data_IF_263122252024
#
_entry.id   IF_263122252024
#
_cell.length_a   1.000
_cell.length_b   1.000
_cell.length_c   1.000
_cell.angle_alpha   90.00
_cell.angle_beta   90.00
_cell.angle_gamma   90.00
#
_symmetry.space_group_name_H-M   'P 1'
#
loop_
_entity.id
_entity.type
_entity.pdbx_description
1 polymer ?
#
# COMPACT_ATOMS: atom_id res chain seq x y z
N UNK A 1 9.71 24.57 46.20
CA UNK A 1 11.21 24.23 44.88
C UNK A 1 10.51 23.17 44.09
N UNK A 2 9.19 22.72 44.05
CA UNK A 2 9.01 21.48 43.29
C UNK A 2 7.83 21.77 42.27
N UNK A 3 7.77 23.04 41.86
CA UNK A 3 6.53 23.60 40.84
C UNK A 3 7.02 23.86 39.52
N UNK A 4 8.70 23.76 39.42
CA UNK A 4 9.88 24.47 38.30
C UNK A 4 10.21 22.76 37.30
N UNK A 5 10.06 21.30 38.25
CA UNK A 5 10.26 20.63 37.16
C UNK A 5 9.30 20.56 36.34
N UNK A 6 8.11 20.72 35.99
CA UNK A 6 6.79 20.50 35.05
C UNK A 6 7.52 20.93 33.85
N UNK A 7 8.08 21.80 33.78
CA UNK A 7 8.39 22.51 32.18
C UNK A 7 9.56 22.28 31.85
N UNK A 8 10.61 21.34 32.14
CA UNK A 8 11.35 20.27 31.26
C UNK A 8 10.56 19.03 30.37
N UNK A 9 9.92 18.22 30.96
CA UNK A 9 9.02 17.69 29.83
C UNK A 9 8.85 17.89 28.63
N UNK A 10 8.28 19.48 28.38
CA UNK A 10 8.05 20.14 27.66
C UNK A 10 8.45 19.97 26.26
N UNK A 11 9.99 20.64 26.22
CA UNK A 11 11.30 20.34 25.31
C UNK A 11 11.50 19.22 24.47
N UNK A 12 10.44 17.90 24.99
CA UNK A 12 10.58 17.27 24.25
C UNK A 12 9.93 16.27 23.25
N UNK A 13 8.75 17.49 23.01
CA UNK A 13 7.64 17.21 22.43
C UNK A 13 7.38 17.97 20.68
N UNK A 14 8.63 18.00 19.95
CA UNK A 14 9.29 18.93 19.10
C UNK A 14 10.19 18.05 17.98
N UNK A 15 10.59 16.52 18.26
CA UNK A 15 11.09 15.78 16.82
C UNK A 15 9.47 14.78 16.66
N UNK A 16 8.56 15.79 15.70
CA UNK A 16 7.36 15.25 14.99
C UNK A 16 8.46 15.22 13.71
N UNK A 17 9.24 14.33 13.31
CA UNK A 17 9.90 14.43 11.90
C UNK A 17 8.62 13.83 11.14
N UNK A 18 7.74 15.04 10.23
CA UNK A 18 7.57 14.86 9.27
C UNK A 18 7.47 13.55 7.90
N UNK A 19 7.03 12.67 8.41
CA UNK A 19 7.25 11.74 7.24
C UNK A 19 6.32 12.46 6.42
N UNK A 20 7.70 12.60 4.84
CA UNK A 20 6.54 12.85 3.74
C UNK A 20 5.24 12.27 3.37
N UNK A 21 3.99 12.27 4.50
CA UNK A 21 3.44 11.74 3.46
C UNK A 21 3.61 11.65 1.77
N UNK A 22 3.41 10.77 1.35
CA UNK A 22 3.08 10.51 0.06
C UNK A 22 2.19 11.04 -0.42
N UNK A 23 1.42 12.06 -0.56
CA UNK A 23 0.51 12.45 -1.50
C UNK A 23 0.74 12.21 -2.51
N UNK A 24 0.01 10.95 -2.54
CA UNK A 24 0.13 10.62 -4.01
C UNK A 24 -0.42 11.59 -4.82
N UNK A 25 0.32 12.56 -5.62
CA UNK A 25 0.16 13.92 -6.21
C UNK A 25 -1.05 12.98 -6.99
N UNK A 26 -2.00 13.52 -7.13
CA UNK A 26 -3.11 13.55 -8.22
C UNK A 26 -2.39 14.39 -9.56
N UNK A 27 -1.01 13.64 -9.95
CA UNK A 27 -0.47 13.64 -11.10
C UNK A 27 -1.45 12.78 -11.59
N UNK A 28 -2.38 13.30 -12.40
CA UNK A 28 -3.02 12.32 -13.77
C UNK A 28 -2.12 11.63 -14.58
N UNK A 29 -1.64 10.29 -14.22
CA UNK A 29 -0.57 9.57 -14.67
C UNK A 29 -1.42 9.17 -15.41
N UNK A 30 -1.43 9.66 -16.59
CA UNK A 30 -1.99 9.35 -18.33
C UNK A 30 -2.02 7.72 -17.90
N UNK A 31 -3.06 7.14 -17.52
CA UNK A 31 -3.33 5.93 -17.40
C UNK A 31 -3.26 4.84 -18.97
N UNK A 32 -2.01 3.93 -18.83
CA UNK A 32 -1.24 3.38 -19.77
C UNK A 32 -2.61 2.38 -20.09
N UNK A 33 -3.13 2.04 -21.57
CA UNK A 33 -3.79 0.98 -22.05
C UNK A 33 -2.56 -0.47 -22.36
N UNK A 34 -3.15 -0.88 -21.29
CA UNK A 34 -2.06 -2.45 -21.83
C UNK A 34 -2.36 -2.96 -22.88
N UNK A 35 -1.19 -4.23 -23.95
CA UNK A 35 -1.54 -5.07 -24.74
C UNK A 35 -3.33 -5.99 -25.15
N UNK A 36 -3.26 -6.39 -23.61
CA UNK A 36 -4.63 -7.24 -23.23
C UNK A 36 -5.70 -6.30 -22.90
N UNK A 37 -5.87 -5.04 -23.04
CA UNK A 37 -6.82 -4.27 -23.11
C UNK A 37 -7.25 -3.59 -21.66
N UNK A 38 -6.72 -3.78 -20.97
CA UNK A 38 -6.77 -3.32 -19.39
C UNK A 38 -6.11 -1.94 -19.47
N UNK A 39 -6.50 -1.43 -18.80
CA UNK A 39 -6.36 0.00 -18.02
C UNK A 39 -5.48 -0.32 -17.06
N UNK A 40 -4.31 0.58 -16.86
CA UNK A 40 -2.93 0.88 -15.63
C UNK A 40 -2.85 1.92 -15.03
N UNK A 41 -2.52 2.25 -14.07
CA UNK A 41 -1.95 3.25 -13.68
C UNK A 41 -0.56 3.63 -14.29
N UNK A 42 0.07 2.92 -14.46
CA UNK A 42 1.32 2.46 -14.70
C UNK A 42 1.96 1.74 -15.74
N UNK A 43 2.63 1.47 -16.88
CA UNK A 43 3.07 0.68 -17.76
C UNK A 43 3.67 -0.22 -16.84
N UNK A 44 4.20 -0.59 -15.84
CA UNK A 44 5.18 -1.20 -14.80
C UNK A 44 3.77 -2.05 -14.06
N UNK A 45 2.49 -1.42 -14.40
CA UNK A 45 1.27 -2.71 -13.81
C UNK A 45 0.88 -3.55 -14.66
N UNK A 46 1.22 -3.47 -15.93
CA UNK A 46 0.51 -4.74 -16.93
C UNK A 46 0.77 -6.24 -16.94
N UNK A 47 2.07 -6.42 -16.65
CA UNK A 47 2.39 -8.06 -16.37
C UNK A 47 1.27 -8.74 -15.01
N UNK A 48 0.87 -7.80 -13.74
CA UNK A 48 0.17 -8.21 -12.95
C UNK A 48 -1.08 -8.62 -13.42
N UNK A 49 -1.81 -8.30 -14.73
CA UNK A 49 -3.12 -8.34 -15.02
C UNK A 49 -2.79 -10.48 -15.48
N UNK A 50 -1.87 -11.03 -16.18
CA UNK A 50 -2.10 -11.69 -15.85
C UNK A 50 -1.41 -13.10 -14.94
N UNK A 51 -0.92 -12.46 -13.85
CA UNK A 51 -0.73 -13.11 -12.80
C UNK A 51 -1.91 -13.37 -12.04
N UNK A 52 -2.86 -11.90 -12.15
CA UNK A 52 -4.08 -11.64 -11.31
C UNK A 52 -4.74 -13.17 -11.75
N UNK A 53 -5.16 -13.16 -13.09
CA UNK A 53 -5.59 -14.09 -13.66
C UNK A 53 -5.51 -15.01 -13.13
N UNK A 54 -4.49 -15.73 -13.53
CA UNK A 54 -3.94 -17.25 -13.40
C UNK A 54 -3.77 -17.63 -11.70
N UNK A 55 -3.52 -16.65 -10.57
CA UNK A 55 -3.89 -16.96 -9.23
C UNK A 55 -5.64 -17.03 -9.30
N UNK A 56 -6.45 -16.26 -9.62
CA UNK A 56 -7.61 -16.45 -9.40
C UNK A 56 -8.02 -18.12 -9.97
N UNK A 57 -7.73 -18.29 -11.45
CA UNK A 57 -7.73 -19.56 -11.65
C UNK A 57 -7.48 -20.53 -11.35
N UNK A 58 -6.52 -20.61 -10.99
CA UNK A 58 -5.68 -21.94 -10.05
C UNK A 58 -5.36 -21.73 -8.43
N UNK A 59 -5.07 -21.12 -7.94
CA UNK A 59 -4.81 -20.94 -6.75
C UNK A 59 -6.21 -20.18 -5.54
N UNK A 60 -6.86 -19.43 -6.59
CA UNK A 60 -7.92 -19.10 -4.82
C UNK A 60 -9.48 -19.81 -6.01
N UNK A 61 -9.25 -20.04 -6.81
CA UNK A 61 -10.83 -20.51 -7.54
C UNK A 61 -11.92 -19.38 -7.81
N UNK A 62 -11.40 -18.43 -7.54
CA UNK A 62 -12.30 -17.38 -7.52
C UNK A 62 -13.11 -17.14 -6.47
N UNK A 63 -12.97 -17.83 -5.12
CA UNK A 63 -13.51 -18.09 -3.62
C UNK A 63 -12.57 -17.26 -2.49
N UNK A 64 -12.68 -16.62 -1.75
CA UNK A 64 -12.19 -16.56 -0.36
C UNK A 64 -12.20 -17.61 0.26
N UNK A 65 -11.35 -18.18 -0.06
CA UNK A 65 -11.08 -20.30 0.75
C UNK A 65 -10.01 -20.18 1.36
N UNK A 66 -9.36 -21.28 1.83
CA UNK A 66 -8.13 -21.61 2.87
C UNK A 66 -7.00 -20.97 1.98
N UNK A 67 -6.55 -21.54 0.92
CA UNK A 67 -5.60 -20.62 0.05
C UNK A 67 -5.40 -18.96 0.25
N UNK A 68 -6.82 -18.47 -0.03
CA UNK A 68 -6.66 -17.02 0.11
C UNK A 68 -6.88 -16.32 1.74
N UNK A 69 -7.17 -17.29 2.55
CA UNK A 69 -6.78 -16.34 4.07
C UNK A 69 -5.19 -17.52 4.50
N UNK A 70 -4.51 -18.18 3.74
CA UNK A 70 -3.24 -18.50 4.32
C UNK A 70 -2.06 -17.60 3.02
N UNK A 71 -2.49 -17.35 1.82
CA UNK A 71 -2.31 -16.07 1.24
C UNK A 71 -1.72 -15.16 2.35
N UNK A 72 -3.12 -14.40 3.02
CA UNK A 72 -2.70 -13.22 3.82
C UNK A 72 -1.79 -13.31 5.07
N UNK A 73 -2.09 -14.46 5.63
CA UNK A 73 -0.93 -15.03 6.48
C UNK A 73 0.47 -15.22 5.98
N UNK A 74 0.62 -15.19 5.16
CA UNK A 74 2.14 -15.56 3.90
C UNK A 74 2.78 -13.98 4.16
N UNK A 75 1.67 -12.72 4.05
CA UNK A 75 2.39 -11.87 4.09
C UNK A 75 2.58 -10.66 5.26
N UNK A 76 2.03 -11.04 6.42
CA UNK A 76 1.98 -10.92 7.74
C UNK A 76 3.30 -11.34 8.26
#
# INVERSE_FOLDING_TARGET
MAFKALTIFASFASLIVAVPQASPDAATTASVRCPDGNIAPHSACCPFFALRDDMLEHLFQGVCGEDAHQAVRLIF
#
